data_IF_288449367806
#
_entry.id   IF_288449367806
#
_cell.length_a   1.000
_cell.length_b   1.000
_cell.length_c   1.000
_cell.angle_alpha   90.00
_cell.angle_beta   90.00
_cell.angle_gamma   90.00
#
_symmetry.space_group_name_H-M   'P 1'
#
loop_
_entity.id
_entity.type
_entity.pdbx_description
1 polymer ?
#
# COMPACT_ATOMS: atom_id res chain seq x y z
N UNK A 1 -11.67 17.51 -66.15
CA UNK A 1 -11.52 17.69 -64.43
C UNK A 1 -11.44 17.07 -63.35
N UNK A 2 -10.74 16.80 -62.89
CA UNK A 2 -10.22 15.11 -61.97
C UNK A 2 -10.28 16.51 -60.34
N UNK A 3 -11.07 16.81 -60.08
CA UNK A 3 -11.23 17.24 -58.21
C UNK A 3 -10.16 16.03 -57.48
N UNK A 4 -9.35 16.69 -57.37
CA UNK A 4 -8.35 16.44 -55.90
C UNK A 4 -9.07 16.31 -54.65
N UNK A 5 -9.86 15.18 -54.05
CA UNK A 5 -10.21 15.14 -52.77
C UNK A 5 -9.03 15.33 -51.80
N UNK A 6 -8.73 16.33 -50.77
CA UNK A 6 -7.64 16.14 -50.10
C UNK A 6 -8.50 15.56 -48.25
N UNK A 7 -8.51 14.35 -48.22
CA UNK A 7 -9.19 14.11 -46.95
C UNK A 7 -7.69 14.61 -46.21
N UNK A 8 -7.94 15.62 -45.27
CA UNK A 8 -7.44 16.27 -44.01
C UNK A 8 -7.15 15.34 -43.18
N UNK A 9 -6.33 14.56 -42.62
CA UNK A 9 -6.00 13.28 -41.33
C UNK A 9 -5.71 14.54 -40.40
N UNK A 10 -7.07 14.69 -39.55
CA UNK A 10 -7.41 15.49 -37.94
C UNK A 10 -6.48 14.24 -36.83
N UNK A 11 -5.41 14.20 -36.95
CA UNK A 11 -4.49 13.93 -35.73
C UNK A 11 -5.31 14.58 -34.27
N UNK A 12 -5.99 14.17 -34.05
CA UNK A 12 -6.71 14.07 -32.25
C UNK A 12 -5.67 13.72 -31.87
N UNK A 13 -4.31 14.70 -31.22
CA UNK A 13 -3.74 14.57 -30.13
C UNK A 13 -4.50 14.21 -28.64
N UNK A 14 -5.04 12.66 -28.23
CA UNK A 14 -4.91 12.46 -26.65
C UNK A 14 -3.89 13.54 -25.77
N UNK A 15 -4.58 13.64 -24.95
CA UNK A 15 -4.05 14.74 -24.34
C UNK A 15 -3.59 13.27 -23.20
N UNK A 16 -2.73 12.55 -22.93
CA UNK A 16 -2.41 11.99 -22.01
C UNK A 16 -2.45 12.28 -21.20
N UNK A 17 -3.40 12.50 -19.68
CA UNK A 17 -3.51 12.40 -18.51
C UNK A 17 -2.53 11.43 -18.08
N UNK A 18 -0.98 11.71 -17.27
CA UNK A 18 -0.21 11.15 -16.59
C UNK A 18 -1.24 10.43 -15.36
N UNK A 19 -1.71 9.23 -14.97
CA UNK A 19 -2.22 8.50 -14.01
C UNK A 19 -1.39 9.23 -12.83
N UNK A 20 -1.80 9.83 -12.02
CA UNK A 20 -1.41 10.20 -10.73
C UNK A 20 -1.34 9.11 -10.01
N UNK A 21 -0.16 8.83 -8.54
CA UNK A 21 -0.31 7.69 -7.71
C UNK A 21 -1.67 7.58 -7.12
N UNK A 22 -1.96 6.28 -6.65
CA UNK A 22 -3.34 6.20 -5.73
C UNK A 22 -2.21 5.99 -4.52
N UNK A 23 -2.97 6.45 -3.43
CA UNK A 23 -3.10 7.25 -1.96
C UNK A 23 -2.53 5.79 -1.03
N UNK A 24 -2.62 5.54 -0.44
CA UNK A 24 -2.36 4.50 0.23
C UNK A 24 -2.23 4.81 1.71
N UNK A 25 -2.67 5.17 2.88
CA UNK A 25 -2.77 5.23 4.41
C UNK A 25 -1.43 4.32 4.89
N UNK A 26 -0.17 4.72 4.95
CA UNK A 26 0.07 4.70 6.16
C UNK A 26 0.19 3.87 7.55
N UNK A 27 -0.26 2.37 7.97
CA UNK A 27 -0.66 1.94 8.97
C UNK A 27 -1.69 2.83 9.26
N UNK A 28 -2.91 3.31 8.00
CA UNK A 28 -4.06 4.03 8.42
C UNK A 28 -3.58 5.44 8.54
N UNK A 29 -5.04 5.99 8.91
CA UNK A 29 -4.74 7.71 9.32
C UNK A 29 -4.94 8.31 10.93
N UNK A 30 -3.76 8.11 11.51
CA UNK A 30 -3.46 8.29 12.61
C UNK A 30 -3.22 9.70 12.98
N UNK A 31 -2.62 10.32 12.37
CA UNK A 31 -2.27 12.09 12.39
C UNK A 31 -3.31 12.53 13.72
N UNK A 32 -4.87 12.28 13.60
CA UNK A 32 -5.74 12.53 14.32
C UNK A 32 -5.85 12.21 15.45
N UNK A 33 -6.54 13.80 16.45
CA UNK A 33 -6.46 13.48 18.52
C UNK A 33 -7.37 12.12 18.30
N UNK A 34 -6.67 11.22 19.33
CA UNK A 34 -7.79 9.98 20.03
C UNK A 34 -7.33 9.36 18.77
N UNK A 35 -6.41 9.19 17.98
CA UNK A 35 -6.02 8.08 17.05
C UNK A 35 -4.58 7.47 17.28
N UNK A 36 -4.12 6.36 17.16
CA UNK A 36 -2.53 5.64 16.90
C UNK A 36 -2.75 4.93 15.47
N UNK A 37 -1.50 4.61 15.06
CA UNK A 37 -1.16 3.92 14.16
C UNK A 37 -1.82 2.21 14.44
N UNK A 38 -2.39 1.83 13.31
CA UNK A 38 -2.49 0.48 13.46
C UNK A 38 -3.95 0.18 14.26
N UNK A 39 -4.45 0.96 14.02
CA UNK A 39 -5.82 0.77 15.45
C UNK A 39 -7.20 1.09 14.37
N UNK A 40 -8.35 0.24 15.35
CA UNK A 40 -9.72 0.49 14.45
C UNK A 40 -9.94 2.06 14.21
N UNK A 41 -9.12 2.85 14.69
CA UNK A 41 -9.69 4.55 14.86
C UNK A 41 -9.41 4.98 13.59
N UNK A 42 -7.63 4.43 13.08
CA UNK A 42 -6.86 4.83 11.96
C UNK A 42 -7.47 4.31 10.90
N UNK A 43 -7.94 3.38 10.62
CA UNK A 43 -8.37 2.35 9.98
C UNK A 43 -9.78 3.08 9.33
N UNK A 44 -10.56 3.58 10.05
CA UNK A 44 -12.25 4.25 10.11
C UNK A 44 -11.51 5.83 9.36
N UNK A 45 -10.76 6.52 10.06
CA UNK A 45 -9.91 7.70 9.15
C UNK A 45 -9.73 7.78 8.13
N UNK A 46 -9.15 6.61 7.67
CA UNK A 46 -8.42 6.34 6.51
C UNK A 46 -10.05 5.90 5.76
N UNK A 47 -10.53 5.20 5.94
CA UNK A 47 -11.65 4.92 5.05
C UNK A 47 -12.81 6.28 4.60
N UNK A 48 -13.02 7.13 5.87
CA UNK A 48 -13.85 8.53 5.30
C UNK A 48 -12.81 9.49 4.73
N UNK A 49 -11.33 9.34 4.68
CA UNK A 49 -10.58 10.35 3.98
C UNK A 49 -10.86 10.09 2.41
N UNK A 50 -11.24 8.38 1.88
CA UNK A 50 -11.31 7.54 0.96
C UNK A 50 -10.21 7.54 -0.06
N UNK A 51 -9.23 7.13 0.78
CA UNK A 51 -8.04 6.70 -0.10
C UNK A 51 -8.01 5.42 -0.31
N UNK A 52 -7.42 5.41 -1.79
CA UNK A 52 -7.31 3.94 -2.17
C UNK A 52 -7.16 2.75 -1.68
N UNK A 53 -6.25 2.35 -0.39
CA UNK A 53 -6.54 1.72 0.56
C UNK A 53 -5.27 1.60 1.72
N UNK A 54 -5.51 1.39 3.02
CA UNK A 54 -5.03 0.92 4.42
C UNK A 54 -3.88 -0.29 4.26
N UNK A 55 -2.51 0.70 4.53
CA UNK A 55 -1.76 -0.38 5.02
C UNK A 55 -1.17 -1.04 6.43
N UNK A 56 -1.31 -2.02 7.28
CA UNK A 56 -1.22 -2.34 8.37
C UNK A 56 -0.20 -3.83 8.71
N UNK A 57 -0.03 -3.42 9.80
CA UNK A 57 1.11 -4.72 10.04
C UNK A 57 0.49 -5.51 10.96
N UNK A 58 1.21 -6.65 11.16
CA UNK A 58 0.33 -8.31 11.54
C UNK A 58 1.80 -8.70 12.11
N UNK A 59 1.48 -9.54 12.79
CA UNK A 59 2.09 -10.27 14.43
C UNK A 59 1.25 -11.07 14.95
N UNK A 60 1.73 -12.53 15.04
CA UNK A 60 1.66 -13.32 15.76
C UNK A 60 1.98 -13.23 17.38
N UNK A 61 1.16 -13.17 18.00
CA UNK A 61 1.39 -13.25 19.66
C UNK A 61 2.27 -14.84 20.15
N UNK A 62 2.51 -14.83 21.83
CA UNK A 62 2.61 -16.04 21.85
C UNK A 62 2.15 -17.22 22.06
N UNK A 63 1.01 -16.54 22.51
CA UNK A 63 -0.40 -17.63 22.75
C UNK A 63 -1.21 -17.94 21.01
N UNK A 64 -0.84 -17.65 19.93
CA UNK A 64 -0.88 -17.61 18.73
C UNK A 64 -2.16 -16.45 18.24
N UNK A 65 -2.50 -15.13 18.89
CA UNK A 65 -3.51 -14.72 18.33
C UNK A 65 -2.82 -13.87 17.33
N UNK A 66 -3.72 -13.28 15.66
CA UNK A 66 -3.11 -12.64 15.09
C UNK A 66 -3.67 -10.85 15.34
N UNK A 67 -2.37 -10.32 15.79
CA UNK A 67 -2.98 -8.66 15.85
C UNK A 67 -2.29 -7.79 14.92
N UNK A 68 -2.79 -6.79 14.92
CA UNK A 68 -2.53 -5.97 14.16
C UNK A 68 -1.10 -4.31 14.87
N UNK A 69 -0.03 -4.47 15.32
CA UNK A 69 0.99 -3.68 15.29
C UNK A 69 2.24 -4.00 14.75
N UNK A 70 2.57 -2.71 14.56
CA UNK A 70 4.11 -2.58 13.82
C UNK A 70 5.19 -3.12 14.56
N UNK A 71 5.66 -2.60 15.50
CA UNK A 71 7.11 -3.21 16.40
C UNK A 71 6.66 -4.43 17.38
N UNK A 72 7.61 -5.00 17.71
CA UNK A 72 7.61 -5.62 18.37
C UNK A 72 7.15 -5.93 19.47
N UNK A 73 7.80 -4.36 20.13
CA UNK A 73 7.67 -3.86 21.87
C UNK A 73 6.62 -2.87 21.48
N UNK A 74 5.55 -3.14 22.66
CA UNK A 74 4.66 -2.12 22.58
C UNK A 74 4.80 -2.04 24.28
N UNK A 75 4.71 -0.44 23.98
CA UNK A 75 5.38 0.80 25.25
C UNK A 75 6.75 -0.14 25.40
N UNK A 76 6.76 0.43 27.07
CA UNK A 76 8.17 -0.62 27.74
C UNK A 76 8.30 -1.65 27.84
N UNK A 77 7.36 -2.50 28.30
CA UNK A 77 7.16 -4.00 28.71
C UNK A 77 6.73 -4.66 28.25
N UNK A 78 5.46 -4.77 27.00
CA UNK A 78 5.41 -5.83 26.23
C UNK A 78 5.76 -6.37 24.99
N UNK A 79 5.81 -7.10 24.33
CA UNK A 79 6.84 -8.01 23.40
C UNK A 79 5.49 -8.57 22.03
N UNK A 80 5.42 -7.93 21.05
CA UNK A 80 4.27 -8.44 20.59
C UNK A 80 4.58 -10.05 20.25
N UNK A 81 5.53 -10.87 20.33
CA UNK A 81 5.47 -11.72 19.93
C UNK A 81 6.13 -13.35 21.17
N UNK A 82 6.34 -12.46 22.65
CA UNK A 82 6.49 -13.13 23.55
C UNK A 82 5.60 -13.14 24.58
N UNK A 83 4.42 -12.10 24.46
CA UNK A 83 3.08 -12.10 25.58
C UNK A 83 1.99 -12.65 24.84
N UNK A 84 0.89 -12.85 25.52
CA UNK A 84 -0.43 -13.09 25.24
C UNK A 84 -1.02 -12.33 24.48
N UNK A 85 -2.05 -12.89 23.68
CA UNK A 85 -3.14 -11.31 23.59
C UNK A 85 -3.91 -11.18 24.69
N UNK A 86 -4.07 -11.91 25.87
CA UNK A 86 -4.61 -11.46 27.30
C UNK A 86 -3.79 -10.38 27.94
N UNK A 87 -2.50 -10.67 27.58
CA UNK A 87 -1.38 -9.27 28.26
C UNK A 87 -1.74 -8.31 27.36
N UNK A 88 -1.60 -8.12 26.19
CA UNK A 88 -1.90 -6.79 25.55
C UNK A 88 -2.41 -6.30 25.41
N UNK A 89 -3.84 -6.91 25.27
CA UNK A 89 -5.24 -5.97 24.82
C UNK A 89 -5.46 -5.20 26.24
N UNK A 90 -5.10 -5.39 27.52
CA UNK A 90 -4.96 -4.61 28.62
C UNK A 90 -4.16 -3.13 28.55
N UNK A 91 -3.18 -2.85 27.53
CA UNK A 91 -2.62 -2.24 26.96
C UNK A 91 -3.34 -1.04 26.40
N UNK A 92 -2.97 -0.03 26.72
CA UNK A 92 -4.00 1.53 26.23
C UNK A 92 -2.60 2.21 25.47
N UNK A 93 -2.82 2.41 24.22
CA UNK A 93 -2.02 3.28 22.99
C UNK A 93 -2.44 4.81 23.73
N UNK A 94 -1.07 5.52 23.31
CA UNK A 94 -1.54 7.12 23.78
C UNK A 94 -2.61 7.75 23.35
N UNK A 95 -3.35 7.37 21.95
CA UNK A 95 -4.50 8.17 21.84
C UNK A 95 -5.88 7.40 22.50
N UNK A 96 -5.51 6.88 23.19
CA UNK A 96 -7.06 5.71 24.48
C UNK A 96 -7.22 4.66 22.95
N UNK A 97 -6.56 4.36 22.16
CA UNK A 97 -6.53 2.94 21.81
C UNK A 97 -6.27 1.84 22.20
N UNK A 98 -7.00 0.16 22.05
CA UNK A 98 -6.26 -0.56 22.26
C UNK A 98 -5.52 -1.22 20.91
N UNK A 99 -4.87 -2.23 20.92
CA UNK A 99 -4.01 -3.14 19.58
C UNK A 99 -5.31 -4.40 19.44
N UNK A 100 -6.06 -3.91 17.94
CA UNK A 100 -7.16 -5.19 17.43
C UNK A 100 -6.36 -6.02 17.20
N UNK A 101 -7.18 -7.42 17.27
CA UNK A 101 -6.88 -8.26 16.30
C UNK A 101 -7.13 -8.33 15.39
N UNK A 102 -6.54 -9.10 14.51
CA UNK A 102 -6.69 -8.95 12.77
C UNK A 102 -8.18 -9.44 12.60
N UNK A 103 -9.18 -10.18 13.28
CA UNK A 103 -10.52 -10.17 13.26
C UNK A 103 -11.03 -9.55 13.51
N UNK A 104 -10.76 -8.43 14.22
CA UNK A 104 -11.54 -7.26 14.83
C UNK A 104 -11.06 -6.09 13.47
N UNK A 105 -10.16 -5.83 12.74
CA UNK A 105 -9.82 -5.28 12.12
C UNK A 105 -10.31 -5.44 10.77
N UNK A 106 -10.66 -6.95 9.99
CA UNK A 106 -10.61 -6.91 9.16
C UNK A 106 -12.58 -6.44 9.27
N UNK A 107 -13.03 -7.11 10.57
CA UNK A 107 -14.57 -6.53 10.83
C UNK A 107 -15.10 -5.14 10.70
N UNK A 108 -13.86 -3.97 10.94
CA UNK A 108 -13.85 -3.07 10.38
C UNK A 108 -13.86 -2.98 8.81
N UNK A 109 -13.04 -3.32 8.34
CA UNK A 109 -12.20 -2.89 7.24
C UNK A 109 -13.40 -3.81 5.67
N UNK A 110 -14.64 -4.46 6.26
CA UNK A 110 -15.68 -4.49 5.19
C UNK A 110 -16.45 -3.76 5.23
N UNK A 111 -16.94 -3.14 6.07
CA UNK A 111 -17.44 -2.02 6.12
C UNK A 111 -17.51 -1.13 5.23
N UNK A 112 -16.35 -0.60 4.55
CA UNK A 112 -16.11 0.12 3.36
C UNK A 112 -15.18 -0.54 2.52
N UNK A 113 -15.91 -1.23 1.33
CA UNK A 113 -15.34 -2.18 0.91
C UNK A 113 -14.44 -1.61 -0.60
N UNK A 114 -14.83 -0.45 -0.87
CA UNK A 114 -13.68 0.32 -1.64
C UNK A 114 -12.82 0.48 -1.08
N UNK A 115 -12.07 0.49 -0.41
CA UNK A 115 -10.79 0.58 0.40
C UNK A 115 -9.99 -0.63 0.34
N UNK A 116 -9.29 -0.82 -0.28
CA UNK A 116 -7.84 -1.68 -0.27
C UNK A 116 -7.80 -2.25 1.39
N UNK A 117 -7.69 -3.00 1.61
CA UNK A 117 -6.96 -3.73 3.36
C UNK A 117 -5.51 -4.37 2.82
N UNK A 118 -4.43 -3.65 3.26
CA UNK A 118 -2.73 -4.27 2.61
C UNK A 118 -2.04 -4.60 3.70
N UNK A 119 -2.25 -5.77 3.69
CA UNK A 119 -1.91 -6.68 5.20
C UNK A 119 0.26 -6.60 4.88
N UNK A 120 0.56 -6.25 5.70
CA UNK A 120 2.12 -6.34 5.91
C UNK A 120 2.34 -7.57 6.95
N UNK A 121 2.56 -8.72 6.32
CA UNK A 121 2.68 -9.49 7.32
C UNK A 121 4.91 -9.41 7.76
N UNK A 122 5.11 -8.98 8.80
CA UNK A 122 6.46 -8.94 9.52
C UNK A 122 7.21 -10.47 9.48
N UNK A 123 8.25 -10.07 9.33
CA UNK A 123 9.47 -11.14 8.91
C UNK A 123 9.51 -11.92 10.31
N UNK A 124 9.27 -13.18 10.47
CA UNK A 124 9.54 -14.26 11.40
C UNK A 124 10.58 -14.78 11.27
N UNK A 125 11.00 -15.71 12.91
CA UNK A 125 12.14 -16.22 12.78
C UNK A 125 12.62 -17.65 11.51
N UNK A 126 11.41 -18.38 11.08
CA UNK A 126 12.08 -19.55 10.46
C UNK A 126 10.87 -19.51 9.14
N UNK A 127 10.68 -20.03 7.63
CA UNK A 127 9.92 -20.17 6.88
C UNK A 127 9.07 -20.71 7.28
N UNK A 128 9.45 -21.95 7.80
CA UNK A 128 7.81 -22.98 8.51
C UNK A 128 7.10 -22.15 9.46
N UNK A 129 7.22 -20.87 10.20
CA UNK A 129 6.72 -20.38 10.90
C UNK A 129 5.98 -19.11 10.32
N UNK A 130 6.31 -18.41 8.95
CA UNK A 130 5.92 -17.53 7.83
C UNK A 130 4.88 -18.36 6.91
N UNK A 131 4.91 -19.30 6.47
CA UNK A 131 4.03 -20.42 6.36
C UNK A 131 3.01 -20.67 7.13
N UNK A 132 2.67 -20.85 8.24
CA UNK A 132 1.82 -21.35 9.23
C UNK A 132 1.01 -19.80 9.50
N UNK A 133 1.58 -18.96 9.36
CA UNK A 133 1.18 -17.83 9.69
C UNK A 133 0.24 -17.35 8.28
N UNK A 134 0.59 -17.11 7.22
CA UNK A 134 0.14 -16.92 5.62
C UNK A 134 -1.10 -17.80 5.70
N UNK A 135 -0.60 -19.10 5.95
CA UNK A 135 -2.45 -20.08 6.28
C UNK A 135 -3.06 -19.53 7.21
N UNK A 136 -3.15 -19.02 8.32
CA UNK A 136 -3.84 -18.43 9.26
C UNK A 136 -4.41 -17.17 9.02
N UNK A 137 -3.42 -16.36 8.32
CA UNK A 137 -4.19 -14.73 7.33
C UNK A 137 -5.34 -15.38 6.51
N UNK A 138 -4.94 -16.28 5.49
CA UNK A 138 -5.52 -16.48 4.30
C UNK A 138 -6.97 -17.39 4.68
N UNK A 139 -6.93 -18.15 5.24
CA UNK A 139 -8.20 -18.84 6.03
C UNK A 139 -9.08 -17.55 6.59
N UNK A 140 -8.55 -16.88 7.59
CA UNK A 140 -9.29 -16.09 8.44
C UNK A 140 -9.87 -14.85 7.07
N UNK A 141 -9.16 -14.87 5.96
CA UNK A 141 -9.99 -14.04 5.22
C UNK A 141 -10.97 -14.49 4.59
N UNK A 142 -10.25 -15.68 4.10
CA UNK A 142 -11.78 -16.81 3.14
C UNK A 142 -12.99 -16.71 4.31
N UNK A 143 -12.69 -16.97 5.33
CA UNK A 143 -13.85 -17.24 6.47
C UNK A 143 -14.63 -15.71 6.40
N UNK A 144 -14.32 -14.50 6.18
CA UNK A 144 -14.80 -13.58 6.39
C UNK A 144 -15.27 -12.92 4.85
N UNK A 145 -14.84 -14.08 4.03
CA UNK A 145 -15.13 -13.54 2.52
C UNK A 145 -14.58 -11.84 1.87
N UNK A 146 -12.99 -12.02 2.68
CA UNK A 146 -12.55 -10.24 2.77
C UNK A 146 -11.15 -10.47 1.44
N UNK A 147 -11.25 -11.68 0.45
CA UNK A 147 -10.10 -11.56 -0.30
C UNK A 147 -10.35 -10.63 -1.13
N UNK A 148 -11.19 -10.39 -2.04
CA UNK A 148 -11.56 -9.56 -2.83
C UNK A 148 -10.67 -8.49 -2.38
N UNK A 149 -10.88 -8.21 -1.10
CA UNK A 149 -10.73 -6.44 -0.68
C UNK A 149 -9.27 -6.56 -0.05
N UNK A 150 -8.16 -7.87 0.03
CA UNK A 150 -7.05 -7.98 0.80
C UNK A 150 -5.85 -7.86 -0.87
N UNK A 151 -4.63 -7.19 -0.36
CA UNK A 151 -3.44 -7.15 -0.86
C UNK A 151 -2.46 -7.54 -0.03
N UNK A 152 -2.00 -8.20 -0.47
CA UNK A 152 -0.84 -8.49 0.73
C UNK A 152 0.81 -8.66 0.35
N UNK A 153 1.42 -7.94 1.76
CA UNK A 153 2.71 -7.60 1.32
C UNK A 153 4.06 -7.82 2.58
N UNK A 154 5.24 -8.09 2.42
CA UNK A 154 6.16 -8.59 3.18
C UNK A 154 7.57 -8.00 2.78
N UNK A 155 8.53 -8.02 3.91
CA UNK A 155 9.80 -8.13 3.71
C UNK A 155 10.50 -9.53 3.50
N UNK A 156 10.14 -10.64 3.80
CA UNK A 156 9.92 -12.03 3.33
C UNK A 156 9.73 -12.38 1.93
N UNK A 157 10.61 -12.54 1.11
CA UNK A 157 10.49 -13.40 -0.45
C UNK A 157 9.49 -14.71 -0.13
N UNK A 158 9.63 -15.06 1.08
CA UNK A 158 9.07 -16.48 1.62
C UNK A 158 7.85 -16.66 1.49
N UNK A 159 7.32 -15.36 2.76
CA UNK A 159 6.08 -14.89 2.97
C UNK A 159 5.26 -14.59 1.76
N UNK A 160 5.92 -13.73 0.51
CA UNK A 160 5.37 -13.16 -0.53
C UNK A 160 5.26 -14.41 -1.57
N UNK A 161 5.90 -15.57 -1.67
CA UNK A 161 5.24 -16.53 -2.88
C UNK A 161 4.74 -17.33 -1.56
N UNK A 162 4.15 -17.63 -0.83
CA UNK A 162 2.99 -18.08 0.09
C UNK A 162 2.36 -17.99 0.37
N UNK A 163 2.34 -16.45 0.18
CA UNK A 163 0.80 -15.53 -0.13
C UNK A 163 0.42 -15.48 -1.84
N UNK A 164 1.16 -15.87 -2.80
CA UNK A 164 0.77 -15.80 -3.68
C UNK A 164 0.41 -17.59 -4.13
N UNK A 165 0.88 -18.23 -3.50
CA UNK A 165 0.69 -19.74 -3.67
C UNK A 165 -1.20 -19.48 -2.74
N UNK A 166 -1.42 -19.33 -1.84
CA UNK A 166 -2.58 -19.52 -0.97
C UNK A 166 -4.05 -18.41 -1.45
N UNK A 167 -3.26 -17.21 -2.16
CA UNK A 167 -4.02 -16.18 -2.79
C UNK A 167 -3.79 -16.19 -3.93
N UNK A 168 -3.84 -16.61 -5.25
CA UNK A 168 -2.96 -16.82 -6.10
C UNK A 168 -3.49 -15.41 -7.07
N UNK A 169 -4.92 -14.96 -6.80
CA UNK A 169 -5.61 -13.44 -7.69
C UNK A 169 -5.29 -12.33 -6.68
N UNK A 170 -4.83 -12.37 -5.65
CA UNK A 170 -4.64 -11.49 -4.62
C UNK A 170 -3.30 -10.53 -5.16
N UNK A 171 -3.20 -9.06 -5.24
CA UNK A 171 -2.08 -8.35 -4.95
C UNK A 171 -1.03 -8.88 -4.13
N UNK A 172 0.36 -9.38 -4.46
CA UNK A 172 1.09 -9.13 -3.46
C UNK A 172 2.65 -8.95 -3.77
N UNK A 173 2.98 -7.77 -3.01
CA UNK A 173 4.15 -6.91 -2.86
C UNK A 173 5.24 -7.40 -2.23
N UNK A 174 6.37 -7.45 -2.87
CA UNK A 174 8.09 -7.44 -2.25
C UNK A 174 8.10 -6.19 -1.55
N UNK A 175 8.47 -5.97 -0.32
CA UNK A 175 9.33 -4.78 0.35
C UNK A 175 10.28 -4.87 0.62
N UNK A 176 11.45 -3.27 0.44
CA UNK A 176 12.71 -2.91 0.85
C UNK A 176 13.08 -2.04 0.66
N UNK A 177 13.81 -1.94 1.75
CA UNK A 177 14.83 -0.67 1.71
C UNK A 177 16.20 -0.59 2.02
N UNK A 178 16.50 -1.66 1.14
CA UNK A 178 18.29 -2.28 1.02
C UNK A 178 18.09 -1.63 -1.02
N UNK A 179 19.60 -1.12 -0.84
CA UNK A 179 20.22 -0.59 -2.17
C UNK A 179 20.83 -2.54 -2.46
N UNK A 180 21.37 -3.08 -1.59
CA UNK A 180 22.19 -3.94 -1.60
C UNK A 180 21.46 -5.65 -2.71
N UNK A 181 20.42 -5.04 -2.28
CA UNK A 181 19.61 -7.27 -2.76
C UNK A 181 18.31 -6.66 -2.66
N UNK A 182 17.62 -5.38 -3.50
CA UNK A 182 16.51 -5.30 -4.05
C UNK A 182 16.18 -6.46 -5.29
N UNK A 183 14.88 -7.60 -4.95
CA UNK A 183 14.44 -8.19 -6.57
C UNK A 183 14.32 -6.60 -7.40
N UNK A 184 14.81 -7.04 -8.35
CA UNK A 184 14.32 -6.58 -9.64
C UNK A 184 13.17 -6.57 -10.11
N UNK A 185 12.82 -5.94 -11.30
CA UNK A 185 11.92 -5.36 -11.72
C UNK A 185 11.42 -7.01 -12.55
N UNK A 186 12.08 -7.92 -13.18
CA UNK A 186 12.24 -9.11 -14.09
C UNK A 186 11.89 -9.85 -13.12
N UNK A 187 12.68 -10.52 -12.44
CA UNK A 187 12.66 -11.15 -11.15
C UNK A 187 11.01 -11.04 -10.84
N UNK A 188 10.85 -9.83 -10.13
CA UNK A 188 9.69 -9.37 -9.66
C UNK A 188 7.99 -9.92 -10.74
N UNK A 189 8.31 -9.65 -12.00
CA UNK A 189 7.32 -9.95 -12.91
C UNK A 189 7.28 -11.56 -13.11
N UNK A 190 8.11 -12.43 -12.89
CA UNK A 190 8.71 -13.85 -13.18
C UNK A 190 7.66 -14.57 -11.85
N UNK A 191 8.07 -14.00 -10.61
CA UNK A 191 7.57 -14.39 -9.36
C UNK A 191 6.09 -14.29 -9.09
N UNK A 192 6.01 -13.22 -9.88
CA UNK A 192 4.11 -12.44 -9.80
C UNK A 192 4.12 -11.23 -8.37
N UNK A 193 5.10 -10.85 -7.98
CA UNK A 193 4.90 -9.74 -7.13
C UNK A 193 4.83 -8.49 -7.79
N UNK A 194 4.24 -7.35 -6.70
CA UNK A 194 4.40 -5.79 -7.08
C UNK A 194 5.58 -5.50 -6.29
N UNK A 195 6.63 -4.26 -6.45
CA UNK A 195 6.96 -3.96 -5.95
C UNK A 195 6.59 -2.95 -5.17
N UNK A 196 7.43 -2.75 -3.67
CA UNK A 196 6.94 -1.67 -2.26
C UNK A 196 8.27 -1.23 -2.01
N UNK A 197 9.14 -0.11 -2.35
CA UNK A 197 10.05 -0.12 -2.28
C UNK A 197 10.78 1.82 -1.64
N UNK A 198 11.51 1.62 -0.47
CA UNK A 198 11.71 3.31 0.02
C UNK A 198 12.04 3.80 -0.64
N UNK A 199 11.65 5.41 -0.50
CA UNK A 199 11.95 6.75 -0.99
C UNK A 199 14.07 6.33 -1.41
N UNK A 200 14.29 6.13 -0.45
CA UNK A 200 15.78 5.53 -1.02
C UNK A 200 16.24 5.05 -1.97
N UNK A 201 15.58 3.81 -1.71
CA UNK A 201 16.25 2.89 -3.00
C UNK A 201 15.33 3.18 -4.89
N UNK A 202 14.16 3.75 -4.51
CA UNK A 202 13.57 4.10 -5.67
C UNK A 202 14.44 5.65 -6.43
N UNK A 203 14.80 6.55 -5.16
CA UNK A 203 15.38 8.28 -5.87
C UNK A 203 17.03 7.46 -6.17
N UNK A 204 17.47 6.33 -5.50
CA UNK A 204 18.64 6.07 -5.96
C UNK A 204 18.59 5.30 -7.06
N UNK A 205 18.04 4.57 -7.23
CA UNK A 205 17.48 3.91 -8.48
C UNK A 205 16.88 3.81 -9.20
N UNK A 206 15.92 5.42 -9.98
CA UNK A 206 14.92 5.40 -10.49
C UNK A 206 14.72 4.95 -11.98
N UNK A 207 15.57 3.70 -12.06
CA UNK A 207 15.71 2.87 -13.83
C UNK A 207 14.81 1.66 -13.12
N UNK A 208 14.73 1.07 -11.84
CA UNK A 208 13.87 0.51 -11.87
C UNK A 208 12.17 0.48 -11.98
N UNK A 209 12.01 1.96 -11.63
CA UNK A 209 10.47 2.56 -12.08
C UNK A 209 10.40 2.47 -13.37
N UNK A 210 11.58 2.62 -14.30
CA UNK A 210 11.11 2.82 -15.79
C UNK A 210 11.32 1.28 -16.01
N UNK A 211 12.13 0.26 -15.74
CA UNK A 211 11.97 -0.98 -16.17
C UNK A 211 10.50 -1.68 -15.46
N UNK A 212 10.15 -1.47 -14.45
CA UNK A 212 8.76 -1.61 -13.81
C UNK A 212 7.43 -1.36 -14.44
N UNK A 213 7.41 0.07 -15.29
CA UNK A 213 6.45 0.53 -15.82
C UNK A 213 6.72 -0.33 -17.51
N UNK A 214 7.47 -0.20 -18.13
CA UNK A 214 8.32 -1.04 -19.17
C UNK A 214 7.15 -2.53 -19.33
N UNK A 215 7.01 -3.53 -18.19
CA UNK A 215 6.77 -4.85 -18.29
C UNK A 215 5.52 -4.72 -17.64
N UNK A 216 5.19 -3.97 -17.29
CA UNK A 216 3.72 -4.23 -16.49
C UNK A 216 3.95 -4.78 -14.68
N UNK A 217 4.87 -3.90 -14.01
CA UNK A 217 5.08 -4.83 -12.28
C UNK A 217 4.67 -3.26 -11.83
N UNK A 218 3.78 -3.01 -10.97
CA UNK A 218 3.52 -2.32 -10.08
C UNK A 218 4.30 -1.29 -9.24
N UNK A 219 4.39 -0.21 -8.83
CA UNK A 219 5.54 0.32 -7.90
C UNK A 219 4.57 0.73 -6.62
N UNK A 220 5.41 1.14 -5.49
CA UNK A 220 4.74 1.58 -4.53
C UNK A 220 5.78 2.37 -3.57
N UNK A 221 6.22 3.23 -3.93
CA UNK A 221 7.02 4.45 -2.89
C UNK A 221 6.26 4.71 -1.50
N UNK A 222 7.26 4.62 -0.13
CA UNK A 222 7.09 4.70 0.82
C UNK A 222 8.34 5.39 1.14
N UNK A 223 8.61 6.29 2.49
CA UNK A 223 7.01 6.61 3.00
C UNK A 223 7.39 8.39 2.20
N UNK A 224 6.28 8.65 2.08
CA UNK A 224 6.11 9.86 0.79
C UNK A 224 5.44 10.80 1.73
N UNK A 225 5.87 11.65 2.39
CA UNK A 225 5.40 12.85 3.31
C UNK A 225 5.51 14.14 3.21
N UNK A 226 5.88 14.88 1.87
CA UNK A 226 6.18 15.93 1.78
C UNK A 226 5.91 15.92 0.12
N UNK A 227 5.41 17.29 -0.13
CA UNK A 227 5.29 17.44 -1.73
C UNK A 227 6.30 17.60 -2.41
N UNK A 228 7.48 17.56 -2.26
CA UNK A 228 8.68 17.65 -3.53
C UNK A 228 8.36 15.82 -3.74
N UNK A 229 8.52 15.15 -3.23
CA UNK A 229 8.72 13.68 -3.38
C UNK A 229 7.37 13.22 -4.24
N UNK A 230 6.22 13.76 -3.64
CA UNK A 230 4.77 13.78 -4.13
C UNK A 230 5.45 13.76 -5.79
N UNK A 231 5.79 14.85 -6.01
CA UNK A 231 6.52 15.71 -7.47
C UNK A 231 7.33 14.51 -8.28
N UNK A 232 7.52 14.09 -7.61
CA UNK A 232 9.13 13.10 -7.72
C UNK A 232 8.30 11.83 -8.15
N UNK A 233 7.75 10.90 -7.24
CA UNK A 233 6.73 10.13 -7.96
C UNK A 233 5.89 10.19 -8.79
N UNK A 234 5.09 12.06 -9.21
CA UNK A 234 4.32 11.65 -10.25
C UNK A 234 5.19 11.93 -11.67
N UNK A 235 6.06 12.13 -11.75
CA UNK A 235 7.31 12.81 -12.85
C UNK A 235 7.45 11.10 -13.34
N UNK A 236 7.82 10.21 -12.20
CA UNK A 236 8.01 8.88 -12.36
C UNK A 236 7.36 8.18 -12.86
N UNK A 237 5.99 8.39 -12.66
CA UNK A 237 4.96 7.68 -13.13
C UNK A 237 4.85 6.36 -12.09
N UNK A 238 5.05 6.40 -10.78
CA UNK A 238 4.97 5.61 -10.03
C UNK A 238 3.42 5.54 -9.52
N UNK A 239 3.01 4.24 -9.26
CA UNK A 239 1.90 3.81 -9.25
C UNK A 239 0.74 3.80 -7.87
N UNK A 240 1.73 3.77 -6.84
CA UNK A 240 1.05 3.90 -5.22
C UNK A 240 2.28 4.80 -4.76
N UNK A 241 1.86 5.51 -3.62
CA UNK A 241 2.18 5.74 -2.63
C UNK A 241 1.77 6.31 -1.24
N UNK A 242 2.67 5.38 -0.37
CA UNK A 242 2.26 5.84 1.06
C UNK A 242 2.57 6.36 2.08
N UNK A 243 1.68 7.17 3.15
CA UNK A 243 1.99 8.34 3.96
C UNK A 243 1.17 8.27 5.10
N UNK A 244 2.31 8.64 5.46
CA UNK A 244 1.59 8.35 7.48
C UNK A 244 0.69 10.46 7.66
N UNK A 245 0.92 10.96 6.60
CA UNK A 245 -0.09 12.38 6.00
C UNK A 245 -1.29 12.17 5.28
N UNK A 246 -1.68 11.19 4.94
CA UNK A 246 -2.75 10.85 4.50
C UNK A 246 -3.60 12.30 3.38
N UNK A 247 -4.17 12.74 4.79
CA UNK A 247 -4.96 13.91 4.32
C UNK A 247 -4.21 15.06 3.69
N UNK A 248 -2.85 15.50 3.74
CA UNK A 248 -2.18 16.44 3.68
C UNK A 248 -1.99 16.43 1.77
N UNK A 249 -0.86 14.83 1.79
CA UNK A 249 -0.73 14.39 0.39
C UNK A 249 -1.96 14.04 -0.29
N UNK A 250 -3.21 13.53 -0.17
CA UNK A 250 -4.50 13.63 -0.64
C UNK A 250 -4.99 15.12 -0.88
N UNK A 251 -4.60 16.05 -0.09
CA UNK A 251 -5.25 17.44 -0.51
C UNK A 251 -4.26 18.16 -1.80
N UNK A 252 -2.72 17.55 -1.65
CA UNK A 252 -1.48 18.18 -2.49
C UNK A 252 -2.09 17.32 -3.87
N UNK A 253 -2.10 15.84 -3.56
CA UNK A 253 -2.82 15.22 -5.21
C UNK A 253 -3.80 15.82 -6.06
N UNK A 254 -5.25 16.44 -5.18
CA UNK A 254 -6.04 16.88 -5.75
C UNK A 254 -6.11 18.31 -5.95
N UNK A 255 -4.74 19.10 -5.68
CA UNK A 255 -4.68 20.62 -6.62
C UNK A 255 -3.94 20.08 -7.78
N UNK A 256 -3.02 19.28 -7.92
CA UNK A 256 -1.94 18.81 -9.05
C UNK A 256 -2.94 18.06 -10.06
N UNK A 257 -3.94 17.39 -9.47
CA UNK A 257 -5.24 16.72 -10.60
C UNK A 257 -6.23 18.38 -11.26
N UNK A 258 -6.49 19.55 -10.45
CA UNK A 258 -6.84 20.27 -10.81
C UNK A 258 -6.16 21.44 -11.95
N UNK A 259 -5.02 21.37 -11.59
CA UNK A 259 -4.17 22.72 -12.80
C UNK A 259 -3.95 21.43 -13.47
N UNK A 260 -3.85 20.28 -13.47
CA UNK A 260 -3.60 19.76 -14.85
C UNK A 260 -5.00 19.86 -15.83
N UNK A 261 -5.64 19.89 -15.15
CA UNK A 261 -7.36 19.65 -16.37
C UNK A 261 -7.21 21.02 -16.64
N UNK A 262 -6.98 22.24 -15.85
CA UNK A 262 -6.80 23.32 -16.34
C UNK A 262 -6.39 23.68 -17.30
N UNK A 263 -4.88 23.15 -17.15
CA UNK A 263 -3.98 23.62 -18.53
C UNK A 263 -4.18 22.50 -19.72
N UNK A 264 -5.23 21.35 -19.34
CA UNK A 264 -5.46 20.48 -20.78
C UNK A 264 -6.49 21.57 -21.02
N UNK A 265 -7.03 21.78 -20.67
CA UNK A 265 -8.79 22.74 -21.36
C UNK A 265 -8.46 23.75 -21.83
N UNK A 266 -7.09 24.59 -21.17
CA UNK A 266 -6.85 25.82 -21.89
C UNK A 266 -6.44 25.52 -22.89
N UNK A 267 -5.70 24.78 -23.49
CA UNK A 267 -5.08 23.98 -24.54
C UNK A 267 -5.83 23.73 -25.71
N UNK A 268 -7.15 23.33 -25.09
CA UNK A 268 -8.06 22.62 -26.23
C UNK A 268 -8.96 23.98 -26.60
N UNK A 269 -9.25 25.05 -26.16
CA UNK A 269 -9.68 26.70 -26.03
C UNK A 269 -9.00 27.41 -27.49
N UNK A 270 -7.49 26.99 -27.91
CA UNK A 270 -6.47 27.77 -28.55
C UNK A 270 -6.66 27.07 -29.72
N UNK A 271 -7.16 25.99 -29.60
CA UNK A 271 -6.89 25.10 -31.31
C UNK A 271 -8.79 25.12 -31.94
#
# INVERSE_FOLDING_TARGET
MKKLLLAGLALVGAAFVSAQPRLVAHRGFYTTPGSDENTISSLINAQQLGVYGVEFDVKRTADGELIVVHGPKIGDRLDAQKNTYAEISRFVLPGGNRIPTLREFLNQGRKVPETKLILELKKHKTPEIETRIVEEIVMLCKKLNMLDQMEFTSFSEHACREFRRLAPKNKTLYISNSLWTPIDADVAKKEGFQLSYSIYVFMNRPELIDRMNEIGVESTLWIVDNPEIVDWAVKHKVDFISSNFPDRTKTYLDALRTAETARNGACNLIR
#
